data_IF_615064014263
#
_entry.id   IF_615064014263
#
_cell.length_a   1.000
_cell.length_b   1.000
_cell.length_c   1.000
_cell.angle_alpha   90.00
_cell.angle_beta   90.00
_cell.angle_gamma   90.00
#
_symmetry.space_group_name_H-M   'P 1'
#
loop_
_entity.id
_entity.type
_entity.pdbx_description
1 polymer ?
#
# COMPACT_ATOMS: atom_id res chain seq x y z
N UNK A 1 -62.64 -40.10 -32.54
CA UNK A 1 -61.83 -40.38 -31.81
C UNK A 1 -60.66 -39.59 -31.98
N UNK A 2 -61.02 -38.37 -31.14
CA UNK A 2 -60.09 -37.05 -30.93
C UNK A 2 -58.84 -37.08 -29.71
N UNK A 3 -58.24 -38.49 -29.85
CA UNK A 3 -57.20 -38.43 -29.40
C UNK A 3 -57.10 -38.96 -27.73
N UNK A 4 -58.66 -38.77 -27.31
CA UNK A 4 -59.27 -39.11 -25.68
C UNK A 4 -58.99 -40.38 -25.33
N UNK A 5 -57.48 -40.77 -24.44
CA UNK A 5 -56.97 -41.95 -24.20
C UNK A 5 -57.66 -41.79 -22.68
N UNK A 6 -58.64 -40.92 -22.22
CA UNK A 6 -59.52 -41.23 -21.20
C UNK A 6 -60.47 -42.37 -21.07
N UNK A 7 -61.03 -43.04 -22.03
CA UNK A 7 -62.23 -43.95 -22.40
C UNK A 7 -61.72 -45.46 -22.23
N UNK A 8 -62.02 -46.52 -21.25
CA UNK A 8 -61.51 -48.00 -21.20
C UNK A 8 -62.71 -48.65 -22.24
N UNK A 9 -61.90 -49.38 -23.09
CA UNK A 9 -62.42 -50.57 -23.54
C UNK A 9 -62.47 -51.95 -22.51
N UNK A 10 -63.77 -52.22 -22.57
CA UNK A 10 -64.06 -53.54 -21.96
C UNK A 10 -64.34 -54.73 -23.13
N UNK A 11 -63.34 -55.69 -22.48
CA UNK A 11 -63.65 -56.57 -23.37
C UNK A 11 -64.71 -57.75 -23.28
N UNK A 12 -65.95 -57.98 -24.26
CA UNK A 12 -66.80 -59.13 -23.82
C UNK A 12 -66.74 -60.25 -24.64
N UNK A 13 -65.67 -60.37 -25.97
CA UNK A 13 -65.43 -61.44 -26.90
C UNK A 13 -64.19 -62.43 -26.31
N UNK A 14 -64.08 -63.78 -26.61
CA UNK A 14 -62.88 -64.50 -26.64
C UNK A 14 -62.32 -64.77 -28.17
N UNK A 15 -62.86 -63.91 -29.12
CA UNK A 15 -62.45 -64.10 -30.34
C UNK A 15 -60.84 -63.29 -30.60
N UNK A 16 -60.53 -63.36 -31.84
CA UNK A 16 -59.88 -62.14 -32.14
C UNK A 16 -59.97 -60.52 -32.36
N UNK A 17 -61.28 -60.23 -32.29
CA UNK A 17 -61.48 -58.77 -31.66
C UNK A 17 -61.63 -58.73 -30.66
N UNK A 18 -61.60 -59.47 -29.71
CA UNK A 18 -61.01 -59.54 -28.12
C UNK A 18 -59.83 -59.20 -27.40
N UNK A 19 -59.40 -59.58 -28.56
CA UNK A 19 -57.63 -60.18 -28.60
C UNK A 19 -56.89 -58.70 -29.37
N UNK A 20 -57.40 -58.07 -30.68
CA UNK A 20 -57.22 -56.74 -31.05
C UNK A 20 -57.77 -55.21 -29.54
N UNK A 21 -58.81 -55.92 -29.12
CA UNK A 21 -59.21 -54.97 -28.29
C UNK A 21 -58.74 -54.62 -26.87
N UNK A 22 -58.04 -56.26 -26.79
CA UNK A 22 -57.09 -55.81 -25.08
C UNK A 22 -55.47 -55.02 -26.05
N UNK A 23 -55.01 -55.30 -27.00
CA UNK A 23 -54.00 -55.10 -27.73
C UNK A 23 -53.94 -53.73 -27.56
N UNK A 24 -55.26 -53.20 -28.10
CA UNK A 24 -55.23 -51.72 -28.00
C UNK A 24 -55.29 -50.55 -26.90
N UNK A 25 -55.94 -51.06 -26.08
CA UNK A 25 -56.28 -50.80 -24.45
C UNK A 25 -54.75 -50.72 -24.14
N UNK A 26 -53.86 -52.12 -24.21
CA UNK A 26 -52.88 -51.78 -23.63
C UNK A 26 -51.42 -50.73 -24.47
N UNK A 27 -51.87 -50.23 -25.44
CA UNK A 27 -51.36 -49.50 -26.78
C UNK A 27 -51.81 -47.86 -25.68
N UNK A 28 -53.09 -47.97 -25.45
CA UNK A 28 -53.52 -46.46 -24.99
C UNK A 28 -53.18 -46.03 -23.56
N UNK A 29 -52.60 -47.40 -22.88
CA UNK A 29 -52.04 -47.65 -21.52
C UNK A 29 -51.04 -46.89 -21.30
N UNK A 30 -49.89 -47.72 -22.50
CA UNK A 30 -48.59 -47.28 -22.83
C UNK A 30 -48.09 -45.68 -23.48
N UNK A 31 -49.22 -45.41 -23.87
CA UNK A 31 -49.01 -43.87 -24.72
C UNK A 31 -49.64 -42.75 -23.19
N UNK A 32 -50.44 -43.03 -22.53
CA UNK A 32 -50.52 -42.25 -21.22
C UNK A 32 -49.68 -42.25 -20.52
N UNK A 33 -48.99 -43.32 -20.24
CA UNK A 33 -47.83 -43.45 -19.36
C UNK A 33 -46.41 -42.50 -19.92
N UNK A 34 -46.33 -42.57 -21.32
CA UNK A 34 -45.50 -41.97 -21.95
C UNK A 34 -45.92 -40.18 -21.78
N UNK A 35 -47.19 -39.37 -22.41
CA UNK A 35 -47.65 -38.32 -21.90
C UNK A 35 -46.94 -38.08 -20.41
N UNK A 36 -47.67 -39.04 -20.04
CA UNK A 36 -47.30 -38.55 -17.94
C UNK A 36 -45.53 -38.49 -17.79
N UNK A 37 -45.02 -39.07 -18.64
CA UNK A 37 -43.55 -38.79 -18.40
C UNK A 37 -43.37 -37.55 -19.27
N UNK A 38 -43.52 -37.43 -20.47
CA UNK A 38 -43.55 -36.23 -20.98
C UNK A 38 -43.54 -34.76 -19.90
N UNK A 39 -45.17 -34.84 -19.63
CA UNK A 39 -45.41 -33.52 -18.79
C UNK A 39 -44.61 -33.45 -17.52
N UNK A 40 -44.15 -34.47 -16.76
CA UNK A 40 -42.72 -34.53 -15.51
C UNK A 40 -41.78 -33.92 -16.14
N UNK A 41 -41.36 -34.12 -17.29
CA UNK A 41 -40.09 -33.97 -17.79
C UNK A 41 -40.11 -32.47 -18.31
N UNK A 42 -41.50 -31.89 -18.73
CA UNK A 42 -41.48 -30.74 -19.19
C UNK A 42 -41.71 -29.60 -17.65
N UNK A 43 -41.99 -30.33 -16.82
CA UNK A 43 -42.40 -29.68 -15.29
C UNK A 43 -40.87 -29.42 -14.56
N UNK A 44 -40.21 -30.38 -14.92
CA UNK A 44 -38.70 -30.35 -14.54
C UNK A 44 -38.05 -29.47 -15.02
N UNK A 45 -37.91 -29.24 -16.55
CA UNK A 45 -37.36 -28.62 -16.80
C UNK A 45 -37.80 -27.01 -17.20
N UNK A 46 -39.20 -26.86 -16.72
CA UNK A 46 -39.20 -25.60 -16.16
C UNK A 46 -38.83 -25.08 -14.91
N UNK A 47 -38.54 -25.84 -13.89
CA UNK A 47 -38.34 -25.49 -12.52
C UNK A 47 -36.89 -25.33 -12.98
N UNK A 48 -35.83 -26.21 -13.40
CA UNK A 48 -34.27 -25.94 -13.76
C UNK A 48 -34.34 -24.89 -14.07
N UNK A 49 -35.34 -24.31 -15.43
CA UNK A 49 -35.00 -23.07 -16.48
C UNK A 49 -34.97 -21.41 -15.45
N UNK A 50 -35.93 -21.93 -14.14
CA UNK A 50 -36.01 -21.03 -13.27
C UNK A 50 -34.96 -20.55 -12.38
N UNK A 51 -34.31 -22.17 -11.92
CA UNK A 51 -33.66 -21.92 -11.21
C UNK A 51 -32.04 -21.35 -12.15
N UNK A 52 -31.55 -21.51 -12.85
CA UNK A 52 -30.90 -20.79 -13.98
C UNK A 52 -31.14 -19.61 -14.07
N UNK A 53 -32.22 -19.18 -14.32
CA UNK A 53 -32.54 -17.60 -14.03
C UNK A 53 -32.22 -17.22 -13.37
N UNK A 54 -32.58 -17.70 -12.06
CA UNK A 54 -32.14 -17.38 -10.51
C UNK A 54 -30.40 -17.12 -10.47
N UNK A 55 -29.50 -17.73 -10.76
CA UNK A 55 -28.38 -17.77 -10.88
C UNK A 55 -28.05 -17.26 -11.49
N UNK A 56 -28.24 -16.99 -13.17
CA UNK A 56 -27.56 -16.07 -14.00
C UNK A 56 -27.90 -14.60 -12.74
N UNK A 57 -28.51 -14.48 -12.44
CA UNK A 57 -29.16 -13.01 -11.88
C UNK A 57 -28.25 -12.88 -11.30
N UNK A 58 -28.21 -13.27 -10.56
CA UNK A 58 -27.17 -13.52 -8.73
C UNK A 58 -25.72 -13.69 -9.75
N UNK A 59 -25.14 -14.48 -10.60
CA UNK A 59 -23.89 -14.41 -11.35
C UNK A 59 -23.52 -12.65 -11.61
N UNK A 60 -24.77 -12.27 -12.71
CA UNK A 60 -24.40 -11.09 -13.04
C UNK A 60 -24.55 -10.18 -11.85
N UNK A 61 -25.04 -9.86 -10.72
CA UNK A 61 -24.95 -8.71 -9.52
C UNK A 61 -23.36 -8.89 -9.34
N UNK A 62 -22.99 -10.40 -9.04
CA UNK A 62 -21.85 -10.80 -8.46
C UNK A 62 -20.42 -10.08 -9.27
N UNK A 63 -20.97 -10.07 -10.56
CA UNK A 63 -20.00 -9.69 -12.01
C UNK A 63 -19.85 -8.09 -11.49
N UNK A 64 -21.07 -7.53 -11.24
CA UNK A 64 -21.32 -6.11 -11.07
C UNK A 64 -20.64 -5.59 -9.77
N UNK A 65 -20.88 -6.16 -8.77
CA UNK A 65 -19.53 -6.00 -7.95
C UNK A 65 -18.46 -6.16 -8.05
N UNK A 66 -18.11 -7.13 -8.49
CA UNK A 66 -16.27 -7.43 -9.11
C UNK A 66 -15.86 -6.03 -10.07
N UNK A 67 -16.80 -5.51 -10.24
CA UNK A 67 -16.45 -4.34 -11.51
C UNK A 67 -16.23 -3.74 -10.91
N UNK A 68 -17.13 -2.98 -9.99
CA UNK A 68 -17.25 -2.07 -9.22
C UNK A 68 -15.56 -1.53 -8.02
N UNK A 69 -15.53 -2.99 -7.83
CA UNK A 69 -14.37 -3.30 -6.62
C UNK A 69 -12.87 -3.04 -7.47
N UNK A 70 -12.67 -3.95 -8.81
CA UNK A 70 -11.78 -3.39 -9.82
C UNK A 70 -11.70 -1.70 -10.39
N UNK A 71 -12.81 -0.91 -10.49
CA UNK A 71 -13.13 0.68 -10.28
C UNK A 71 -12.46 1.00 -9.21
N UNK A 72 -12.65 0.93 -8.18
CA UNK A 72 -12.48 0.99 -6.80
C UNK A 72 -10.89 1.10 -6.68
N UNK A 73 -10.32 -0.27 -6.82
CA UNK A 73 -8.79 -0.57 -7.27
C UNK A 73 -7.86 0.03 -8.19
N UNK A 74 -8.53 0.38 -9.26
CA UNK A 74 -7.81 1.85 -9.41
C UNK A 74 -7.09 2.68 -9.46
N UNK A 75 -8.29 3.24 -9.15
CA UNK A 75 -8.27 4.80 -8.43
C UNK A 75 -7.62 4.61 -7.39
N UNK A 76 -7.97 3.93 -6.71
CA UNK A 76 -7.08 3.82 -5.46
C UNK A 76 -5.07 3.70 -6.03
N UNK A 77 -4.96 2.69 -6.91
CA UNK A 77 -3.61 3.01 -7.39
C UNK A 77 -3.05 3.88 -7.93
N UNK A 78 -4.15 4.91 -8.52
CA UNK A 78 -3.51 5.80 -9.52
C UNK A 78 -2.96 6.96 -8.09
N UNK A 79 -3.83 7.16 -7.01
CA UNK A 79 -3.28 7.77 -5.95
C UNK A 79 -2.39 7.20 -5.17
N UNK A 80 -2.25 6.26 -5.23
CA UNK A 80 -0.83 5.38 -4.69
C UNK A 80 0.46 5.87 -5.46
N UNK A 81 0.01 5.92 -6.70
CA UNK A 81 1.24 6.50 -7.63
C UNK A 81 1.47 7.77 -7.38
N UNK A 82 1.14 8.99 -7.02
CA UNK A 82 0.73 9.89 -7.20
C UNK A 82 1.58 10.49 -5.72
N UNK A 83 1.44 9.59 -5.05
CA UNK A 83 1.99 9.41 -3.17
C UNK A 83 3.24 9.14 -3.39
N UNK A 84 3.68 7.79 -4.21
CA UNK A 84 5.16 6.92 -4.55
C UNK A 84 5.77 8.42 -5.13
N UNK A 85 5.43 8.92 -6.51
CA UNK A 85 6.09 10.58 -6.97
C UNK A 85 6.34 11.59 -5.78
N UNK A 86 5.74 11.60 -5.22
CA UNK A 86 5.72 13.17 -4.39
C UNK A 86 6.14 12.32 -3.14
N UNK A 87 6.46 11.26 -2.99
CA UNK A 87 7.70 10.74 -1.72
C UNK A 87 8.96 10.78 -2.02
N UNK A 88 9.38 10.31 -3.46
CA UNK A 88 10.59 10.50 -4.46
C UNK A 88 10.84 11.92 -4.29
N UNK A 89 10.05 12.70 -4.82
CA UNK A 89 10.64 14.17 -4.75
C UNK A 89 10.88 14.40 -3.34
N UNK A 90 10.77 14.34 -2.52
CA UNK A 90 10.91 14.35 -0.59
C UNK A 90 12.49 14.01 -0.86
N UNK A 91 12.32 12.44 -0.92
CA UNK A 91 13.51 11.88 -0.64
C UNK A 91 14.79 12.97 -1.86
N UNK A 92 14.90 13.50 -2.76
CA UNK A 92 15.32 14.22 -3.42
C UNK A 92 15.87 15.54 -2.36
N UNK A 93 15.07 15.80 -2.17
CA UNK A 93 14.91 17.02 -1.63
C UNK A 93 15.92 16.93 0.00
N UNK A 94 15.58 15.83 0.58
CA UNK A 94 15.95 15.20 1.69
C UNK A 94 17.79 14.95 0.96
N UNK A 95 18.14 14.46 -0.11
CA UNK A 95 19.55 14.08 -0.33
C UNK A 95 20.32 15.40 -0.67
N UNK A 96 19.67 16.37 -1.09
CA UNK A 96 20.29 17.86 -1.26
C UNK A 96 20.73 18.23 -0.23
N UNK A 97 19.16 18.38 0.79
CA UNK A 97 19.85 19.42 2.22
C UNK A 97 21.40 18.28 2.90
N UNK A 98 21.32 16.84 2.79
CA UNK A 98 22.50 16.21 3.43
C UNK A 98 23.60 16.37 2.85
N UNK A 99 23.67 17.06 1.35
CA UNK A 99 24.87 17.08 0.85
C UNK A 99 25.41 18.60 1.33
N UNK A 100 24.44 19.52 1.27
CA UNK A 100 24.35 20.82 1.98
C UNK A 100 24.82 20.66 3.52
N UNK A 101 24.58 19.71 4.20
CA UNK A 101 24.66 19.92 5.72
C UNK A 101 25.86 19.19 5.87
N UNK A 102 26.68 18.50 4.65
CA UNK A 102 28.23 17.85 5.06
C UNK A 102 29.17 18.60 4.23
N UNK A 103 28.55 19.74 3.53
CA UNK A 103 29.61 21.08 2.82
C UNK A 103 29.56 21.79 4.11
N UNK A 104 28.59 22.19 4.58
CA UNK A 104 28.58 23.43 5.96
C UNK A 104 29.06 22.92 7.13
N UNK A 105 29.02 21.16 6.91
CA UNK A 105 29.81 20.26 8.35
C UNK A 105 31.36 20.98 8.38
N UNK A 106 31.86 20.75 7.18
CA UNK A 106 33.25 20.60 6.46
C UNK A 106 33.71 21.94 6.93
N UNK A 107 33.00 22.78 6.35
CA UNK A 107 33.22 24.44 6.86
C UNK A 107 33.59 25.08 7.90
N UNK A 108 32.59 24.17 8.80
CA UNK A 108 32.67 24.85 10.58
C UNK A 108 33.81 23.97 10.95
N UNK A 109 34.18 22.42 10.30
CA UNK A 109 35.80 22.27 11.04
C UNK A 109 36.67 22.78 10.44
N UNK A 110 36.54 23.26 9.40
CA UNK A 110 37.64 24.33 8.66
C UNK A 110 37.71 25.86 9.45
N UNK A 111 36.72 26.50 9.69
CA UNK A 111 36.82 27.25 10.44
C UNK A 111 37.07 27.55 12.03
N UNK A 112 36.68 26.13 12.72
CA UNK A 112 37.33 25.83 14.10
C UNK A 112 38.72 25.25 14.28
N UNK A 113 39.45 24.82 13.12
CA UNK A 113 40.72 24.59 12.92
C UNK A 113 41.54 25.90 13.15
N UNK A 114 41.43 26.94 12.08
CA UNK A 114 41.48 28.28 12.17
C UNK A 114 41.51 29.03 13.28
N UNK A 115 40.22 28.72 14.29
CA UNK A 115 40.31 29.60 15.45
C UNK A 115 41.14 28.98 16.56
N UNK A 116 41.58 27.59 16.10
CA UNK A 116 42.22 26.80 17.20
C UNK A 116 43.70 27.66 17.05
N UNK A 117 43.85 27.85 15.70
CA UNK A 117 44.99 28.50 15.34
C UNK A 117 45.04 29.80 15.98
N UNK A 118 44.55 30.35 15.77
CA UNK A 118 44.76 31.76 16.13
C UNK A 118 44.52 32.05 17.52
N UNK A 119 43.82 31.35 18.21
CA UNK A 119 43.78 31.19 19.36
C UNK A 119 44.80 30.89 19.75
N UNK A 120 45.75 30.11 19.80
CA UNK A 120 47.75 29.63 19.64
C UNK A 120 48.57 30.31 19.88
N UNK A 121 48.09 31.37 18.43
CA UNK A 121 49.05 32.72 18.70
C UNK A 121 48.47 33.74 19.19
N UNK A 122 47.41 34.00 19.72
CA UNK A 122 47.74 35.03 20.75
C UNK A 122 47.49 34.46 22.41
N UNK A 123 47.53 33.46 22.36
CA UNK A 123 48.48 32.73 24.03
C UNK A 123 49.78 33.36 23.39
N UNK A 124 50.43 32.82 22.83
CA UNK A 124 52.09 32.96 22.66
C UNK A 124 52.21 34.35 22.61
N UNK A 125 51.70 35.32 22.24
CA UNK A 125 51.63 36.74 22.19
C UNK A 125 51.68 37.26 23.41
N UNK A 126 50.73 36.84 24.36
CA UNK A 126 49.85 37.06 25.63
C UNK A 126 51.42 36.82 26.38
N UNK A 127 52.05 35.27 26.38
CA UNK A 127 53.10 34.77 27.35
C UNK A 127 54.19 35.90 27.12
N UNK A 128 54.51 36.06 25.62
CA UNK A 128 55.62 36.98 25.50
C UNK A 128 55.65 38.31 26.23
N UNK A 129 54.53 38.78 25.79
CA UNK A 129 53.98 40.69 26.89
C UNK A 129 54.05 39.95 28.62
N UNK A 130 53.62 39.02 28.82
CA UNK A 130 53.79 38.91 30.34
C UNK A 130 55.11 39.04 30.79
N UNK A 131 56.21 38.12 30.09
CA UNK A 131 57.49 37.82 29.68
C UNK A 131 58.70 39.75 29.69
N UNK A 132 57.60 40.13 29.15
CA UNK A 132 58.56 41.67 28.36
C UNK A 132 57.68 42.57 29.95
N UNK A 133 56.84 42.56 30.43
CA UNK A 133 56.32 42.67 31.90
C UNK A 133 57.08 42.68 32.68
N UNK A 134 57.53 41.63 33.29
CA UNK A 134 58.63 41.07 34.27
C UNK A 134 59.96 41.95 34.14
N UNK A 135 59.98 42.18 32.51
CA UNK A 135 61.41 42.58 32.70
C UNK A 135 61.92 43.98 32.87
N UNK A 136 60.12 44.58 32.58
CA UNK A 136 60.29 46.35 32.94
C UNK A 136 60.09 46.25 34.49
N UNK A 137 59.64 45.34 35.29
CA UNK A 137 59.17 45.42 36.44
C UNK A 137 60.53 45.37 37.05
N UNK A 138 61.46 44.79 36.58
CA UNK A 138 62.96 44.28 37.56
C UNK A 138 63.66 45.53 36.74
N UNK A 139 63.76 46.34 35.79
CA UNK A 139 64.26 47.41 35.52
C UNK A 139 64.33 48.80 36.23
N UNK A 140 62.63 49.22 36.43
CA UNK A 140 62.40 49.98 37.31
C UNK A 140 62.80 49.64 38.85
N UNK A 141 63.03 48.17 39.29
CA UNK A 141 63.54 48.66 40.61
C UNK A 141 64.57 48.25 40.73
N UNK A 142 65.54 48.41 39.90
CA UNK A 142 67.30 48.66 40.04
C UNK A 142 67.16 50.16 39.54
N UNK A 143 66.30 50.48 39.29
CA UNK A 143 66.52 52.31 38.99
C UNK A 143 65.98 52.87 39.94
N UNK A 144 65.01 52.00 40.80
CA UNK A 144 64.94 52.60 42.28
C UNK A 144 65.99 52.82 43.25
N UNK A 145 66.75 51.13 42.96
CA UNK A 145 67.73 50.89 44.04
C UNK A 145 69.10 51.88 43.33
N UNK A 146 69.36 52.48 42.99
CA UNK A 146 70.47 53.11 41.93
C UNK A 146 70.08 54.79 42.53
N UNK A 147 69.09 55.09 42.31
CA UNK A 147 68.27 56.06 43.02
C UNK A 147 68.98 56.26 44.48
N UNK A 148 68.10 55.19 45.24
CA UNK A 148 68.37 55.22 46.76
C UNK A 148 69.91 55.55 47.03
N UNK A 149 70.73 54.67 46.59
CA UNK A 149 72.41 54.82 46.06
C UNK A 149 72.59 56.12 46.00
N UNK A 150 72.43 56.79 45.15
CA UNK A 150 72.72 58.17 44.60
C UNK A 150 72.38 59.37 45.58
N UNK A 151 71.19 59.35 46.84
CA UNK A 151 70.48 59.72 47.43
C UNK A 151 71.64 59.61 48.49
N UNK A 152 71.78 58.51 49.28
CA UNK A 152 72.33 58.49 50.14
C UNK A 152 74.16 58.82 50.03
N UNK A 153 74.60 58.98 48.80
CA UNK A 153 76.05 60.13 48.66
C UNK A 153 75.79 60.87 48.20
N UNK A 154 74.81 61.76 48.10
CA UNK A 154 74.24 63.49 47.91
C UNK A 154 74.11 63.79 49.59
N UNK A 155 74.38 63.50 50.74
CA UNK A 155 73.75 63.89 52.00
C UNK A 155 75.61 63.67 52.52
#
# INVERSE_FOLDING_TARGET
SEGDLTETLETKSKDEIGDLTRSFSKMSESLRDVIRAVQQSVDNVASASEELTASASQTSQATEHITMSIEQFSNGNEAQNEKVESSTNQLVAMNEGLQNMSQTSSEVAAVSIQSTEAAGQGGRIVESTASQMKHIDTSVQEAEQVMKELEYKSK
#
